data_IF_482264322729
#
_entry.id   IF_482264322729
#
_cell.length_a   1.000
_cell.length_b   1.000
_cell.length_c   1.000
_cell.angle_alpha   90.00
_cell.angle_beta   90.00
_cell.angle_gamma   90.00
#
_symmetry.space_group_name_H-M   'P 1'
#
loop_
_entity.id
_entity.type
_entity.pdbx_description
1 polymer ?
#
# COMPACT_ATOMS: atom_id res chain seq x y z
N UNK A 1 -16.03 -21.29 10.87
CA UNK A 1 -17.18 -20.73 11.49
C UNK A 1 -16.22 -18.57 10.81
N UNK A 2 -17.02 -17.57 10.21
CA UNK A 2 -16.32 -16.65 10.07
C UNK A 2 -16.09 -15.93 10.83
N UNK A 3 -15.22 -15.55 11.12
CA UNK A 3 -14.69 -14.59 11.93
C UNK A 3 -15.07 -13.03 11.49
N UNK A 4 -15.30 -12.94 12.94
CA UNK A 4 -15.92 -11.10 12.69
C UNK A 4 -14.85 -10.22 12.43
N UNK A 5 -14.95 -9.45 11.48
CA UNK A 5 -13.56 -8.68 11.01
C UNK A 5 -13.36 -7.40 12.43
N UNK A 6 -14.21 -7.58 13.15
CA UNK A 6 -14.07 -6.65 14.27
C UNK A 6 -12.73 -7.56 15.18
N UNK A 7 -12.74 -8.95 15.13
CA UNK A 7 -11.96 -10.14 15.83
C UNK A 7 -10.69 -9.93 15.29
N UNK A 8 -9.80 -9.11 13.98
CA UNK A 8 -8.87 -9.39 13.67
C UNK A 8 -8.16 -8.09 14.38
N UNK A 9 -6.73 -8.83 14.33
CA UNK A 9 -5.86 -7.71 14.91
C UNK A 9 -5.80 -6.97 14.05
N UNK A 10 -5.26 -5.45 14.61
CA UNK A 10 -4.58 -4.60 13.79
C UNK A 10 -3.13 -4.34 13.42
N UNK A 11 -2.88 -5.65 13.04
CA UNK A 11 -1.74 -5.47 12.19
C UNK A 11 -1.98 -6.99 11.52
N UNK A 12 -1.78 -6.16 9.82
CA UNK A 12 -1.91 -7.73 8.95
C UNK A 12 -0.74 -7.50 7.78
N UNK A 13 -0.06 -8.45 7.43
CA UNK A 13 0.90 -8.54 6.72
C UNK A 13 0.83 -8.28 5.33
N UNK A 14 1.42 -7.22 4.54
CA UNK A 14 1.29 -6.93 3.25
C UNK A 14 2.37 -7.32 2.63
N UNK A 15 1.84 -8.07 0.75
CA UNK A 15 2.82 -8.52 0.58
C UNK A 15 3.59 -7.98 -0.67
N UNK A 16 3.44 -6.39 -0.90
CA UNK A 16 3.97 -6.06 -2.18
C UNK A 16 5.14 -5.68 -1.98
N UNK A 17 5.67 -5.88 -0.89
CA UNK A 17 7.38 -5.50 -0.96
C UNK A 17 8.07 -6.76 -0.20
N UNK A 18 8.18 -8.10 -0.19
CA UNK A 18 9.01 -8.87 -0.25
C UNK A 18 10.26 -8.76 0.03
N UNK A 19 11.27 -9.19 1.11
CA UNK A 19 12.52 -9.28 1.07
C UNK A 19 13.02 -10.17 -0.09
N UNK A 20 14.30 -9.28 -0.70
CA UNK A 20 14.50 -9.80 -1.96
C UNK A 20 16.14 -10.58 -1.55
N UNK A 21 16.66 -11.34 -2.30
CA UNK A 21 18.04 -12.26 -2.73
C UNK A 21 18.31 -12.07 -3.79
N UNK A 22 19.45 -11.94 -4.24
CA UNK A 22 19.62 -12.19 -6.02
C UNK A 22 18.33 -11.85 -6.95
N UNK A 23 17.73 -10.43 -6.34
CA UNK A 23 16.57 -9.79 -7.56
C UNK A 23 15.75 -10.97 -7.45
N UNK A 24 15.30 -11.73 -6.81
CA UNK A 24 14.18 -12.50 -6.66
C UNK A 24 13.58 -12.88 -5.42
N UNK A 25 12.60 -12.86 -5.21
CA UNK A 25 12.13 -12.97 -3.11
C UNK A 25 12.77 -14.20 -2.68
N UNK A 26 13.18 -14.08 -1.30
CA UNK A 26 13.45 -14.88 -0.37
C UNK A 26 12.39 -15.52 -0.01
N UNK A 27 12.52 -16.78 -0.46
CA UNK A 27 11.36 -17.19 0.36
C UNK A 27 11.42 -17.88 2.22
N UNK A 28 12.62 -18.33 1.78
CA UNK A 28 13.22 -18.86 3.24
C UNK A 28 12.71 -17.72 3.98
N UNK A 29 13.50 -16.53 3.81
CA UNK A 29 13.20 -15.61 5.21
C UNK A 29 11.71 -15.17 4.86
N UNK A 30 10.63 -15.33 4.26
CA UNK A 30 9.50 -14.90 3.88
C UNK A 30 8.67 -16.07 4.81
N UNK A 31 9.02 -17.30 4.73
CA UNK A 31 8.83 -18.18 5.86
C UNK A 31 8.85 -18.22 7.00
N UNK A 32 9.98 -17.36 7.69
CA UNK A 32 10.27 -17.34 8.78
C UNK A 32 9.30 -15.87 9.37
N UNK A 33 8.98 -14.81 8.47
CA UNK A 33 8.37 -13.87 8.86
C UNK A 33 7.29 -14.17 9.00
N UNK A 34 6.63 -15.50 8.17
CA UNK A 34 4.79 -15.44 8.63
C UNK A 34 4.91 -16.69 9.47
N UNK A 35 5.57 -17.47 10.08
CA UNK A 35 5.93 -18.31 11.18
C UNK A 35 6.17 -17.04 12.10
N UNK A 36 6.98 -15.76 12.45
CA UNK A 36 6.40 -15.02 13.57
C UNK A 36 5.26 -14.52 14.02
N UNK A 37 4.90 -14.09 12.75
CA UNK A 37 3.57 -13.43 12.90
C UNK A 37 2.31 -13.99 13.30
N UNK A 38 2.00 -15.17 12.99
CA UNK A 38 1.69 -16.56 13.18
C UNK A 38 1.66 -16.45 14.98
N UNK A 39 2.61 -16.96 14.78
CA UNK A 39 2.86 -17.33 16.42
C UNK A 39 2.86 -16.20 17.42
N UNK A 40 2.86 -15.06 16.83
CA UNK A 40 2.08 -13.61 17.87
C UNK A 40 0.65 -13.39 17.49
N UNK A 41 0.16 -14.52 16.98
CA UNK A 41 -1.43 -14.13 16.83
C UNK A 41 -1.84 -13.52 15.82
N UNK A 42 -1.07 -13.25 14.85
CA UNK A 42 -1.59 -11.96 13.96
C UNK A 42 -1.49 -12.88 12.47
N UNK A 43 -3.43 -12.46 11.95
CA UNK A 43 -3.53 -13.62 10.88
C UNK A 43 -4.03 -13.37 9.44
N UNK A 44 -3.61 -12.02 9.33
CA UNK A 44 -4.46 -11.55 8.26
C UNK A 44 -2.89 -11.17 7.17
N UNK A 45 -3.37 -11.20 5.95
CA UNK A 45 -2.19 -11.28 5.13
C UNK A 45 -2.74 -10.74 3.66
N UNK A 46 -2.44 -9.93 3.06
CA UNK A 46 -2.90 -9.36 2.26
C UNK A 46 -1.61 -9.11 0.75
N UNK A 47 -1.85 -9.80 -0.44
CA UNK A 47 -1.34 -10.15 -1.50
C UNK A 47 -2.27 -9.23 -2.80
N UNK A 48 -1.90 -9.58 -4.39
CA UNK A 48 -2.53 -9.11 -5.30
C UNK A 48 -2.22 -9.43 -6.24
N UNK A 49 -2.86 -9.98 -7.09
CA UNK A 49 -2.40 -10.49 -8.67
C UNK A 49 -1.32 -9.44 -9.63
N UNK A 50 -1.68 -8.09 -9.41
CA UNK A 50 -0.69 -7.12 -9.65
C UNK A 50 1.07 -7.41 -9.10
N UNK A 51 0.86 -8.03 -7.48
CA UNK A 51 1.89 -7.79 -7.01
C UNK A 51 3.40 -9.04 -7.35
N UNK A 52 4.10 -9.05 -8.12
CA UNK A 52 5.01 -9.88 -9.03
C UNK A 52 5.88 -10.74 -7.70
N UNK A 53 5.08 -12.07 -8.02
CA UNK A 53 5.91 -12.99 -7.47
C UNK A 53 5.24 -13.23 -6.02
N UNK A 54 4.29 -12.45 -5.53
CA UNK A 54 3.82 -12.20 -4.20
C UNK A 54 2.88 -13.39 -3.90
N UNK A 55 1.78 -13.67 -5.07
CA UNK A 55 1.02 -14.56 -4.47
C UNK A 55 1.81 -16.26 -4.74
N UNK A 56 2.54 -16.48 -5.60
CA UNK A 56 3.17 -17.74 -5.33
C UNK A 56 4.02 -17.61 -4.45
N UNK A 57 4.53 -16.61 -3.42
CA UNK A 57 5.61 -16.40 -2.79
C UNK A 57 4.67 -16.93 -1.35
N UNK A 58 3.34 -16.09 -0.81
CA UNK A 58 2.06 -16.69 0.09
C UNK A 58 2.13 -18.24 -0.05
N UNK A 59 1.98 -18.45 -1.43
CA UNK A 59 1.65 -19.96 -1.72
C UNK A 59 2.46 -21.35 -0.68
N UNK A 60 3.61 -20.60 -0.85
CA UNK A 60 4.92 -21.64 -0.54
C UNK A 60 5.45 -20.89 0.79
N UNK A 61 4.93 -20.20 1.49
CA UNK A 61 5.46 -19.46 2.72
C UNK A 61 4.12 -19.84 3.77
N UNK A 62 2.84 -19.24 3.23
CA UNK A 62 1.72 -19.72 4.32
C UNK A 62 0.98 -21.06 3.85
N UNK A 63 0.40 -21.21 2.59
CA UNK A 63 -0.66 -21.47 2.01
C UNK A 63 -0.43 -23.41 2.34
N UNK A 64 0.94 -23.80 2.07
CA UNK A 64 1.34 -24.83 1.85
C UNK A 64 1.88 -25.64 3.11
N UNK A 65 1.93 -24.55 4.58
CA UNK A 65 2.81 -24.71 5.77
C UNK A 65 1.43 -24.60 6.81
N UNK A 66 0.51 -24.45 6.68
CA UNK A 66 -0.83 -23.91 7.85
C UNK A 66 -1.91 -24.34 6.83
N UNK A 67 -2.74 -24.92 8.28
CA UNK A 67 -3.94 -25.40 7.75
C UNK A 67 -4.83 -23.88 7.52
N UNK A 68 -6.32 -24.01 6.65
CA UNK A 68 -6.88 -22.68 6.12
C UNK A 68 -7.68 -22.02 6.91
N UNK A 69 -7.56 -22.69 8.46
CA UNK A 69 -8.18 -22.22 9.60
C UNK A 69 -7.10 -21.18 10.19
N UNK A 70 -6.15 -21.46 10.13
CA UNK A 70 -5.31 -20.74 10.89
C UNK A 70 -4.55 -19.39 10.04
N UNK A 71 -5.11 -18.60 9.43
CA UNK A 71 -5.08 -17.64 8.47
C UNK A 71 -5.83 -16.82 7.80
N UNK A 72 -5.86 -15.84 7.39
CA UNK A 72 -6.78 -14.79 6.51
C UNK A 72 -6.11 -14.43 5.10
N UNK A 73 -6.79 -14.47 4.48
CA UNK A 73 -6.18 -14.30 2.99
C UNK A 73 -6.70 -13.38 2.13
N UNK A 74 -6.34 -12.21 1.89
CA UNK A 74 -6.59 -11.40 0.74
C UNK A 74 -5.84 -11.72 -0.33
N UNK A 75 -6.96 -10.90 -1.43
CA UNK A 75 -5.91 -10.57 -2.79
C UNK A 75 -6.70 -9.69 -3.82
N UNK A 76 -6.54 -9.12 -4.79
CA UNK A 76 -7.24 -8.51 -5.45
C UNK A 76 -7.28 -8.34 -6.97
N UNK A 77 -8.05 -7.86 -7.63
CA UNK A 77 -8.44 -8.11 -9.28
C UNK A 77 -7.66 -6.56 -9.70
N UNK A 78 -7.11 -6.51 -10.94
CA UNK A 78 -6.18 -5.17 -11.41
C UNK A 78 -7.31 -5.15 -12.93
N UNK A 79 -8.71 -5.10 -12.96
CA UNK A 79 -9.17 -5.06 -14.27
C UNK A 79 -8.40 -4.02 -15.12
N UNK A 80 -7.90 -2.66 -14.75
CA UNK A 80 -7.46 -1.60 -15.32
C UNK A 80 -5.83 -1.91 -15.90
N UNK A 81 -5.30 -2.92 -15.84
CA UNK A 81 -4.28 -3.94 -16.24
C UNK A 81 -4.20 -4.55 -17.18
N UNK A 82 -4.15 -3.79 -18.30
CA UNK A 82 -4.00 -4.76 -19.65
C UNK A 82 -5.40 -5.94 -20.33
N UNK A 83 -6.34 -5.62 -19.49
CA UNK A 83 -7.83 -6.47 -19.68
C UNK A 83 -8.71 -5.77 -20.88
N UNK A 84 -9.16 -6.19 -21.68
CA UNK A 84 -9.87 -5.75 -22.68
C UNK A 84 -11.30 -6.00 -22.90
N UNK A 85 -11.31 -7.20 -22.36
CA UNK A 85 -12.75 -7.42 -22.15
C UNK A 85 -13.22 -8.17 -20.79
N UNK A 86 -14.40 -8.31 -20.26
CA UNK A 86 -14.87 -8.80 -19.07
C UNK A 86 -13.56 -10.34 -18.92
N UNK A 87 -13.17 -11.04 -19.44
CA UNK A 87 -12.94 -12.38 -19.84
C UNK A 87 -11.37 -12.18 -19.17
N UNK A 88 -10.55 -11.11 -19.73
CA UNK A 88 -9.35 -10.98 -19.35
C UNK A 88 -9.67 -10.66 -17.71
N UNK A 89 -10.29 -10.00 -17.09
CA UNK A 89 -10.80 -9.80 -15.94
C UNK A 89 -10.70 -10.28 -15.33
N UNK A 90 -11.96 -10.87 -15.17
CA UNK A 90 -12.74 -12.62 -14.40
C UNK A 90 -11.40 -13.28 -14.16
N UNK A 91 -10.30 -13.78 -15.42
CA UNK A 91 -9.54 -14.64 -15.28
C UNK A 91 -8.49 -14.52 -14.50
N UNK A 92 -8.21 -13.21 -14.18
CA UNK A 92 -7.69 -12.90 -12.65
C UNK A 92 -7.68 -13.66 -11.56
N UNK A 93 -8.87 -14.10 -11.22
CA UNK A 93 -9.28 -14.37 -10.14
C UNK A 93 -9.15 -16.24 -10.25
N UNK A 94 -9.00 -16.66 -11.46
CA UNK A 94 -8.48 -18.14 -11.01
C UNK A 94 -7.11 -18.11 -10.91
N UNK A 95 -6.65 -17.12 -12.05
CA UNK A 95 -5.21 -17.05 -11.91
C UNK A 95 -4.56 -17.02 -10.23
N UNK A 96 -5.38 -16.34 -9.18
CA UNK A 96 -4.58 -16.09 -8.16
C UNK A 96 -5.10 -17.42 -7.25
N UNK A 97 -5.99 -17.94 -7.20
CA UNK A 97 -6.75 -19.16 -6.94
C UNK A 97 -5.69 -20.41 -7.30
N UNK A 98 -5.18 -20.46 -7.96
CA UNK A 98 -3.74 -21.41 -8.91
C UNK A 98 -3.00 -20.90 -8.40
N UNK A 99 -1.99 -19.92 -8.47
CA UNK A 99 -1.39 -19.22 -8.11
C UNK A 99 -0.85 -19.34 -6.09
N UNK A 100 -1.91 -18.77 -5.30
CA UNK A 100 -1.80 -18.93 -4.00
C UNK A 100 -2.05 -20.49 -3.52
N UNK A 101 -2.88 -21.16 -4.60
CA UNK A 101 -3.42 -22.54 -3.70
C UNK A 101 -4.51 -22.19 -2.59
N UNK A 102 -4.75 -21.07 -2.54
CA UNK A 102 -6.01 -21.40 -1.11
C UNK A 102 -7.47 -21.44 -0.94
N UNK A 103 -7.64 -22.15 -2.19
CA UNK A 103 -9.22 -22.61 -2.15
C UNK A 103 -10.10 -21.48 -3.02
N UNK A 104 -10.14 -20.63 -1.79
CA UNK A 104 -11.04 -19.30 -1.69
C UNK A 104 -10.32 -18.38 -0.73
N UNK A 105 -11.01 -17.06 -0.73
CA UNK A 105 -10.16 -15.57 -0.50
C UNK A 105 -11.34 -15.08 0.92
N UNK A 106 -10.76 -14.70 1.87
CA UNK A 106 -11.37 -14.71 3.22
C UNK A 106 -11.18 -13.04 2.55
N UNK A 107 -10.94 -12.12 1.84
CA UNK A 107 -11.00 -10.77 1.66
C UNK A 107 -10.84 -10.75 -0.14
N UNK A 108 -11.36 -10.40 -0.48
CA UNK A 108 -11.06 -9.94 -2.43
C UNK A 108 -11.74 -8.18 -2.31
N UNK A 109 -10.63 -8.17 -3.14
CA UNK A 109 -10.25 -6.77 -3.58
C UNK A 109 -10.86 -6.11 -4.85
N UNK A 110 -11.48 -5.55 -5.47
CA UNK A 110 -11.39 -4.41 -6.53
C UNK A 110 -10.42 -3.55 -6.67
N UNK A 111 -9.32 -3.81 -7.22
CA UNK A 111 -7.82 -3.20 -6.95
C UNK A 111 -8.17 -1.23 -7.50
N UNK A 112 -7.59 -0.96 -6.83
CA UNK A 112 -7.17 0.94 -7.28
C UNK A 112 -8.22 1.59 -8.19
N UNK A 113 -9.44 1.31 -7.46
CA UNK A 113 -10.47 1.85 -7.89
C UNK A 113 -10.27 3.95 -8.30
N UNK A 114 -11.01 5.00 -8.53
CA UNK A 114 -10.45 6.20 -8.43
C UNK A 114 -10.04 6.10 -9.98
N UNK A 115 -10.62 7.87 -10.40
CA UNK A 115 -10.80 8.18 -11.42
C UNK A 115 -10.74 7.58 -12.80
N UNK A 116 -9.28 7.78 -13.92
CA UNK A 116 -10.15 6.54 -15.12
C UNK A 116 -10.09 5.29 -15.05
N UNK A 117 -9.98 4.67 -13.55
CA UNK A 117 -9.09 2.90 -13.14
C UNK A 117 -10.93 2.65 -12.74
N UNK A 118 -11.84 3.24 -12.57
CA UNK A 118 -13.14 2.67 -12.08
C UNK A 118 -14.10 2.22 -13.13
N UNK A 119 -14.09 3.11 -14.31
CA UNK A 119 -14.93 2.39 -15.55
C UNK A 119 -14.97 1.36 -15.34
N UNK A 120 -13.65 0.52 -16.04
CA UNK A 120 -12.91 -0.92 -15.84
C UNK A 120 -13.81 -1.87 -15.11
N UNK A 121 -14.43 -1.64 -14.09
CA UNK A 121 -15.10 -2.55 -12.97
C UNK A 121 -16.89 -2.05 -13.53
N UNK A 122 -17.37 -1.22 -14.11
CA UNK A 122 -18.25 -1.03 -14.21
C UNK A 122 -18.73 -1.88 -16.16
N UNK A 123 -17.44 -1.62 -17.07
CA UNK A 123 -17.57 -2.39 -18.44
C UNK A 123 -17.53 -3.94 -18.66
N UNK A 124 -17.20 -3.89 -17.20
CA UNK A 124 -16.58 -5.28 -17.37
C UNK A 124 -17.47 -6.21 -16.26
N UNK A 125 -18.99 -5.65 -15.66
CA UNK A 125 -19.78 -6.19 -14.91
C UNK A 125 -19.31 -6.55 -13.42
N UNK A 126 -18.15 -6.22 -13.18
CA UNK A 126 -17.18 -6.41 -11.68
C UNK A 126 -18.02 -6.86 -10.51
N UNK A 127 -19.03 -6.25 -10.44
CA UNK A 127 -19.72 -5.64 -9.21
C UNK A 127 -20.53 -6.54 -8.59
N UNK A 128 -21.51 -7.21 -10.37
CA UNK A 128 -22.15 -8.60 -9.86
C UNK A 128 -21.50 -10.02 -10.25
N UNK A 129 -20.24 -9.92 -10.89
CA UNK A 129 -19.35 -11.29 -10.68
C UNK A 129 -18.42 -11.61 -9.34
N UNK A 130 -18.33 -10.62 -8.28
CA UNK A 130 -17.45 -10.41 -7.34
C UNK A 130 -18.97 -11.07 -6.20
N UNK A 131 -19.98 -10.73 -6.13
CA UNK A 131 -20.86 -11.06 -5.34
C UNK A 131 -21.67 -12.40 -5.67
N UNK A 132 -21.76 -12.95 -6.99
CA UNK A 132 -21.60 -14.44 -7.62
C UNK A 132 -20.60 -15.28 -6.95
N UNK A 133 -19.46 -14.43 -6.67
CA UNK A 133 -18.08 -15.49 -6.29
C UNK A 133 -18.13 -15.60 -4.48
N UNK A 134 -19.04 -14.80 -4.03
CA UNK A 134 -19.07 -15.08 -3.14
C UNK A 134 -20.35 -15.89 -2.30
N UNK A 135 -21.70 -16.02 -2.95
CA UNK A 135 -22.38 -16.81 -3.38
C UNK A 135 -21.69 -17.87 -3.22
N UNK A 136 -20.94 -18.44 -4.11
CA UNK A 136 -20.46 -19.77 -4.71
C UNK A 136 -19.13 -20.07 -3.78
N UNK A 137 -18.91 -19.38 -2.33
CA UNK A 137 -18.26 -19.51 -1.26
C UNK A 137 -16.82 -19.33 -1.52
N UNK A 138 -16.58 -18.75 -2.66
CA UNK A 138 -15.38 -18.62 -3.38
C UNK A 138 -14.00 -17.43 -2.48
N UNK A 139 -15.31 -16.11 -1.95
CA UNK A 139 -15.02 -15.05 -1.55
C UNK A 139 -16.05 -15.17 -0.41
N UNK A 140 -15.63 -14.90 1.07
CA UNK A 140 -15.85 -14.77 2.10
C UNK A 140 -16.43 -12.74 2.69
N UNK A 141 -15.31 -11.93 1.98
CA UNK A 141 -15.86 -10.98 2.26
C UNK A 141 -15.74 -10.24 0.80
N UNK A 142 -16.14 -8.97 0.20
CA UNK A 142 -16.31 -8.66 -1.30
C UNK A 142 -16.05 -7.00 -0.43
N UNK A 143 -14.85 -6.40 -1.30
CA UNK A 143 -14.55 -4.66 -0.84
C UNK A 143 -13.62 -4.25 -1.90
N UNK A 144 -13.60 -3.20 -1.79
CA UNK A 144 -12.25 -2.60 -3.01
C UNK A 144 -11.51 -1.59 -2.59
N UNK A 145 -10.13 -1.41 -2.89
CA UNK A 145 -9.20 -0.54 -2.89
C UNK A 145 -9.32 0.79 -3.65
N UNK A 146 -9.30 1.99 -3.05
CA UNK A 146 -9.43 3.06 -3.22
C UNK A 146 -8.24 4.25 -3.39
N UNK A 147 -8.30 5.06 -4.52
CA UNK A 147 -7.04 6.19 -4.68
C UNK A 147 -7.77 7.33 -5.88
N UNK A 148 -8.61 8.11 -4.93
CA UNK A 148 -9.65 8.99 -5.87
C UNK A 148 -9.61 10.29 -4.52
N UNK A 149 -10.88 11.05 -5.20
CA UNK A 149 -11.48 11.97 -4.36
C UNK A 149 -12.31 11.03 -3.47
N UNK A 150 -12.74 12.40 -1.87
CA UNK A 150 -13.83 11.80 -1.22
C UNK A 150 -15.48 12.06 -1.96
N UNK A 151 -15.47 12.69 -3.07
CA UNK A 151 -16.98 12.99 -3.54
C UNK A 151 -17.12 12.07 -4.60
N UNK A 152 -15.71 11.28 -5.19
CA UNK A 152 -15.86 10.07 -5.97
C UNK A 152 -15.95 8.75 -5.03
N UNK A 153 -15.58 8.46 -3.80
CA UNK A 153 -15.60 7.80 -3.15
C UNK A 153 -16.91 7.37 -2.43
N UNK A 154 -17.94 8.70 -2.40
CA UNK A 154 -19.16 8.66 -1.23
C UNK A 154 -20.13 8.67 -2.37
N UNK A 155 -20.02 8.57 -4.04
CA UNK A 155 -20.86 8.25 -5.19
C UNK A 155 -20.81 6.89 -5.47
N UNK A 156 -19.56 6.11 -5.13
CA UNK A 156 -19.44 5.02 -5.56
C UNK A 156 -19.77 4.14 -4.25
N UNK A 157 -19.53 4.56 -3.13
CA UNK A 157 -20.52 3.82 -1.90
C UNK A 157 -21.79 3.69 -1.96
N UNK A 158 -22.26 5.10 -2.66
CA UNK A 158 -23.74 5.03 -2.68
C UNK A 158 -24.35 4.26 -3.90
N UNK A 159 -23.67 3.77 -4.98
CA UNK A 159 -23.97 3.10 -6.16
C UNK A 159 -23.92 1.26 -5.80
N UNK A 160 -22.70 1.33 -4.79
CA UNK A 160 -22.50 -0.47 -4.48
C UNK A 160 -22.62 -0.66 -2.92
N UNK A 161 -23.74 -0.41 -2.49
CA UNK A 161 -23.33 -0.64 -0.75
C UNK A 161 -23.35 -1.97 -0.83
N UNK A 162 -23.24 -2.99 -1.26
CA UNK A 162 -22.95 -4.18 -1.31
C UNK A 162 -21.70 -4.27 -0.79
N UNK A 163 -20.59 -3.61 -1.38
CA UNK A 163 -19.01 -3.94 -0.69
C UNK A 163 -19.10 -3.93 0.73
N UNK A 164 -18.55 -4.55 1.42
CA UNK A 164 -18.67 -4.95 3.01
C UNK A 164 -17.39 -4.05 3.28
N UNK A 165 -16.02 -3.52 2.47
CA UNK A 165 -15.00 -2.70 3.47
C UNK A 165 -14.68 -1.86 1.98
N UNK A 166 -13.66 -0.61 2.68
CA UNK A 166 -12.75 0.06 1.84
C UNK A 166 -11.38 -0.10 2.65
N UNK A 167 -10.37 -0.44 1.43
CA UNK A 167 -9.03 -0.01 1.79
C UNK A 167 -8.41 1.00 0.92
N UNK A 168 -8.40 2.09 2.11
CA UNK A 168 -7.62 3.11 1.83
C UNK A 168 -6.26 3.45 2.37
N UNK A 169 -5.41 4.67 1.36
CA UNK A 169 -4.38 4.90 1.78
C UNK A 169 -4.41 6.13 2.95
N UNK A 170 -3.55 5.35 4.21
CA UNK A 170 -3.91 6.52 5.19
C UNK A 170 -2.56 5.94 6.01
N UNK A 171 -1.66 7.56 6.44
CA UNK A 171 -0.79 7.87 7.08
C UNK A 171 -0.99 8.63 7.80
N UNK A 172 -0.28 9.35 9.09
CA UNK A 172 -0.27 10.94 9.01
C UNK A 172 0.25 11.98 8.51
N UNK A 173 1.02 11.53 7.26
CA UNK A 173 1.78 12.92 6.69
C UNK A 173 0.66 13.09 5.67
N UNK A 174 0.12 12.02 5.10
CA UNK A 174 -1.17 12.43 4.52
C UNK A 174 -2.12 12.35 4.57
N UNK A 175 -2.50 12.57 5.91
CA UNK A 175 -3.95 12.87 6.58
C UNK A 175 -4.70 13.93 6.10
N UNK A 176 -4.09 15.28 5.95
CA UNK A 176 -4.58 16.39 5.52
C UNK A 176 -4.32 17.06 3.97
N UNK A 177 -3.75 16.36 3.37
CA UNK A 177 -2.81 16.79 1.99
C UNK A 177 -4.27 16.81 1.33
N UNK A 178 -3.71 17.69 0.48
CA UNK A 178 -4.86 18.43 -0.28
C UNK A 178 -5.01 17.41 -1.57
N UNK A 179 -3.86 16.82 -2.50
CA UNK A 179 -4.55 16.07 -3.14
C UNK A 179 -4.36 14.58 -2.71
N UNK A 180 -4.31 13.73 -1.78
CA UNK A 180 -4.75 12.14 -1.15
C UNK A 180 -6.20 12.59 -0.63
N UNK A 181 -6.54 13.71 0.66
CA UNK A 181 -7.35 13.63 1.03
C UNK A 181 -7.49 12.26 2.04
N UNK A 182 -6.72 11.45 2.54
CA UNK A 182 -6.83 10.51 3.85
C UNK A 182 -7.92 10.71 4.42
N UNK A 183 -8.14 11.29 5.20
CA UNK A 183 -9.08 12.03 6.46
C UNK A 183 -10.37 12.10 5.84
N UNK A 184 -10.89 12.62 4.87
CA UNK A 184 -12.33 12.94 4.42
C UNK A 184 -12.55 11.71 3.89
N UNK A 185 -11.84 10.66 3.29
CA UNK A 185 -11.69 9.39 2.17
C UNK A 185 -12.35 8.43 3.90
N UNK A 186 -11.54 8.53 4.48
CA UNK A 186 -11.58 7.98 5.87
C UNK A 186 -13.04 8.52 6.04
N UNK A 187 -13.27 9.29 6.70
CA UNK A 187 -14.90 10.22 7.07
C UNK A 187 -15.79 9.66 6.40
N UNK A 188 -15.65 9.26 4.79
CA UNK A 188 -16.67 9.00 3.72
C UNK A 188 -16.74 7.45 4.04
N UNK A 189 -16.31 6.86 4.19
CA UNK A 189 -16.06 5.50 4.28
C UNK A 189 -17.01 5.06 5.58
N UNK A 190 -16.43 5.87 7.07
CA UNK A 190 -17.37 5.66 8.40
C UNK A 190 -18.72 6.08 8.24
N UNK A 191 -18.81 7.00 7.64
CA UNK A 191 -20.15 7.42 6.87
C UNK A 191 -21.40 6.35 6.39
N UNK A 192 -20.59 5.70 5.38
CA UNK A 192 -21.20 4.98 4.92
C UNK A 192 -21.90 3.49 5.74
N UNK A 193 -20.73 3.59 6.79
CA UNK A 193 -20.55 2.20 7.98
C UNK A 193 -19.54 1.26 7.49
N UNK A 194 -18.60 1.46 6.24
CA UNK A 194 -17.62 0.69 5.96
C UNK A 194 -16.92 0.65 6.47
N UNK A 195 -16.21 -0.85 7.41
CA UNK A 195 -14.97 -0.79 8.11
C UNK A 195 -13.71 -0.69 7.15
N UNK A 196 -12.75 -0.03 7.95
CA UNK A 196 -11.72 0.60 6.96
C UNK A 196 -10.06 -0.63 7.11
N UNK A 197 -9.47 -1.09 5.77
CA UNK A 197 -8.20 -1.70 6.11
C UNK A 197 -7.25 -0.42 5.46
N UNK A 198 -6.23 -0.72 6.31
CA UNK A 198 -5.46 0.57 6.04
C UNK A 198 -3.77 0.09 4.89
N UNK A 199 -4.01 0.59 3.95
CA UNK A 199 -2.68 0.23 3.05
C UNK A 199 -1.61 1.15 3.17
N UNK A 200 -0.57 1.27 2.80
CA UNK A 200 0.69 2.47 3.06
C UNK A 200 0.61 3.04 4.47
N UNK A 201 0.13 2.87 5.09
CA UNK A 201 0.51 3.40 6.48
C UNK A 201 2.26 4.23 6.81
N UNK A 202 2.95 3.13 6.03
CA UNK A 202 4.33 4.02 6.26
C UNK A 202 4.49 4.83 4.59
N UNK A 203 4.12 5.32 4.14
CA UNK A 203 4.25 6.02 2.91
C UNK A 203 5.23 5.81 2.13
N UNK A 204 5.13 4.34 1.26
CA UNK A 204 6.42 3.68 1.15
C UNK A 204 7.67 3.57 1.68
N UNK A 205 7.88 3.66 2.90
CA UNK A 205 8.73 3.63 4.12
C UNK A 205 9.73 5.06 3.89
N UNK A 206 8.96 6.31 3.63
CA UNK A 206 9.32 7.38 4.01
C UNK A 206 9.67 7.70 5.34
N UNK A 207 8.10 7.37 6.25
CA UNK A 207 8.16 8.04 7.26
C UNK A 207 8.39 6.94 8.48
N UNK A 208 9.40 5.59 8.23
CA UNK A 208 10.35 4.84 8.72
C UNK A 208 11.88 5.58 9.05
N UNK A 209 12.18 6.08 8.09
CA UNK A 209 13.22 7.43 8.05
C UNK A 209 12.77 8.59 7.77
N UNK A 210 11.70 9.51 8.39
CA UNK A 210 11.26 10.95 8.53
C UNK A 210 12.34 11.69 8.16
N UNK A 211 12.13 13.43 8.02
CA UNK A 211 12.90 14.18 7.84
C UNK A 211 13.48 14.55 9.49
N UNK A 212 14.54 15.06 9.28
CA UNK A 212 14.97 15.10 11.00
C UNK A 212 14.03 16.05 11.65
N UNK A 213 13.68 17.00 11.25
CA UNK A 213 12.67 17.94 12.39
C UNK A 213 11.57 16.68 13.03
N UNK A 214 11.40 16.30 11.74
CA UNK A 214 9.90 15.15 12.40
C UNK A 214 10.17 14.21 13.28
N UNK A 215 11.55 13.53 12.98
CA UNK A 215 12.28 12.31 13.57
C UNK A 215 12.90 13.50 15.31
N UNK A 216 12.94 14.51 15.55
CA UNK A 216 13.59 14.65 16.80
C UNK A 216 12.05 14.78 17.67
N UNK A 217 10.94 15.25 16.77
CA UNK A 217 9.76 15.20 17.25
C UNK A 217 9.22 14.07 18.23
N UNK A 218 9.26 13.15 17.38
CA UNK A 218 9.03 11.65 17.60
C UNK A 218 9.45 11.19 18.52
N UNK A 219 10.88 11.09 18.78
CA UNK A 219 12.15 10.72 19.64
C UNK A 219 12.17 11.39 20.36
N UNK A 220 11.44 12.73 20.86
CA UNK A 220 11.57 13.08 21.81
C UNK A 220 10.02 13.02 22.92
N UNK A 221 9.16 12.10 22.31
CA UNK A 221 8.29 11.73 22.81
C UNK A 221 8.14 10.69 23.15
N UNK A 222 8.79 9.85 22.29
CA UNK A 222 9.34 8.04 22.81
C UNK A 222 10.48 7.93 22.42
N UNK A 223 11.55 7.74 23.33
CA UNK A 223 13.45 7.42 22.11
C UNK A 223 13.17 5.96 21.92
N UNK A 224 12.67 5.14 22.48
CA UNK A 224 12.38 3.99 22.14
C UNK A 224 11.49 3.20 20.90
N UNK A 225 10.55 3.97 20.68
CA UNK A 225 9.43 3.95 19.69
C UNK A 225 10.32 4.50 18.72
N UNK A 226 10.01 3.37 17.14
CA UNK A 226 10.81 3.45 15.84
C UNK A 226 9.82 4.77 14.85
N UNK A 227 10.30 4.95 14.04
CA UNK A 227 9.72 5.94 13.60
C UNK A 227 8.62 5.61 13.07
N UNK A 228 8.57 4.35 12.62
CA UNK A 228 7.50 3.32 11.55
C UNK A 228 6.40 2.72 12.45
N UNK A 229 6.70 2.71 13.87
CA UNK A 229 5.61 2.08 14.60
C UNK A 229 4.94 3.39 14.76
N UNK A 230 5.03 4.69 15.20
CA UNK A 230 4.28 6.04 14.96
C UNK A 230 3.12 5.77 13.73
N UNK A 231 3.69 5.99 12.81
CA UNK A 231 3.00 5.73 11.37
C UNK A 231 1.43 4.70 11.78
N UNK A 232 2.06 3.58 11.92
CA UNK A 232 0.97 2.46 12.28
C UNK A 232 0.23 2.85 13.50
N UNK A 233 0.57 2.67 14.23
CA UNK A 233 -0.30 3.33 15.55
C UNK A 233 -1.14 4.80 15.45
N UNK A 234 -0.94 5.11 14.40
CA UNK A 234 -1.59 6.25 13.88
C UNK A 234 -2.76 5.42 12.96
N UNK A 235 -2.51 5.17 12.67
CA UNK A 235 -3.74 4.18 11.08
C UNK A 235 -4.44 3.63 11.83
N UNK A 236 -3.32 2.56 13.41
CA UNK A 236 -4.46 1.84 13.69
C UNK A 236 -5.59 2.66 15.01
N UNK A 237 -5.24 3.66 15.40
CA UNK A 237 -6.23 3.79 16.37
C UNK A 237 -7.17 4.65 16.41
N UNK A 238 -7.45 4.69 14.78
CA UNK A 238 -8.65 5.19 14.26
C UNK A 238 -9.79 4.01 14.08
N UNK A 239 -10.75 4.63 14.66
CA UNK A 239 -12.34 4.16 14.73
C UNK A 239 -13.07 3.16 13.45
N UNK A 240 -13.53 1.95 13.60
CA UNK A 240 -13.77 0.89 12.15
C UNK A 240 -12.57 0.72 11.29
N UNK A 241 -11.35 0.85 11.60
CA UNK A 241 -10.06 0.17 11.16
C UNK A 241 -10.14 -1.57 12.00
N UNK A 242 -10.34 -1.76 10.33
CA UNK A 242 -10.26 -3.65 10.85
C UNK A 242 -8.46 -3.97 10.91
N UNK A 243 -7.79 -3.43 9.63
CA UNK A 243 -6.38 -3.66 10.16
C UNK A 243 -5.22 -3.03 9.45
N UNK A 244 -4.47 -2.81 9.73
CA UNK A 244 -3.15 -1.96 8.75
C UNK A 244 -2.07 -3.00 8.57
N UNK A 245 -2.02 -2.54 7.35
CA UNK A 245 -0.96 -3.29 6.03
C UNK A 245 0.36 -2.77 6.20
N UNK A 246 1.08 -3.32 6.96
CA UNK A 246 2.30 -3.35 6.65
C UNK A 246 3.22 -3.93 6.01
N UNK A 247 4.22 -3.15 4.75
CA UNK A 247 5.01 -4.19 4.07
C UNK A 247 6.01 -4.16 4.75
N UNK A 248 6.83 -5.66 5.08
CA UNK A 248 7.95 -5.58 5.79
C UNK A 248 9.03 -6.74 4.94
N UNK A 249 10.25 -6.13 4.99
CA UNK A 249 11.53 -6.55 3.91
C UNK A 249 12.63 -7.32 4.48
N UNK A 250 12.43 -7.18 6.05
CA UNK A 250 13.31 -7.87 6.98
C UNK A 250 13.01 -8.36 8.72
N UNK A 251 13.27 -9.31 8.98
CA UNK A 251 13.15 -10.26 9.79
C UNK A 251 12.90 -8.63 11.28
N UNK A 252 14.10 -7.55 11.06
CA UNK A 252 13.81 -6.52 12.03
C UNK A 252 12.73 -6.28 11.90
N UNK A 253 12.50 -5.58 10.67
CA UNK A 253 10.83 -4.97 10.24
C UNK A 253 9.66 -5.65 11.41
N UNK A 254 9.34 -7.07 11.22
CA UNK A 254 8.90 -8.17 11.52
C UNK A 254 8.83 -7.50 12.63
N UNK A 255 9.80 -7.91 13.50
CA UNK A 255 10.19 -7.99 15.38
C UNK A 255 9.68 -6.51 15.91
N UNK A 256 9.91 -5.49 15.04
CA UNK A 256 9.50 -3.95 15.17
C UNK A 256 8.16 -3.91 15.50
N UNK A 257 7.16 -4.00 14.25
CA UNK A 257 6.03 -4.12 14.23
C UNK A 257 5.48 -4.32 14.96
N UNK A 258 5.92 -6.20 15.20
CA UNK A 258 5.20 -7.40 15.89
C UNK A 258 4.89 -6.60 17.14
N UNK A 259 6.72 -6.26 18.15
CA UNK A 259 6.86 -5.81 19.40
C UNK A 259 5.36 -4.62 19.94
N UNK A 260 5.55 -3.80 18.64
CA UNK A 260 4.70 -2.70 18.84
C UNK A 260 3.07 -2.56 18.88
N UNK A 261 2.40 -3.80 18.02
CA UNK A 261 1.07 -3.90 17.65
C UNK A 261 0.44 -5.26 18.88
N UNK A 262 1.14 -5.81 19.11
CA UNK A 262 0.87 -7.14 20.04
C UNK A 262 0.05 -6.74 21.34
N UNK A 263 0.03 -5.89 21.72
CA UNK A 263 -0.17 -5.53 22.49
C UNK A 263 -1.01 -3.99 22.71
N UNK A 264 -1.24 -3.38 21.45
CA UNK A 264 -1.54 -1.91 21.06
C UNK A 264 -3.39 -2.00 21.48
N UNK A 265 -3.55 -0.84 22.17
CA UNK A 265 -4.49 -0.66 22.50
C UNK A 265 -5.45 0.82 22.07
N UNK A 266 -4.57 1.36 21.35
CA UNK A 266 -4.64 2.64 21.28
C UNK A 266 -3.68 3.58 21.41
N UNK A 267 -3.72 5.32 21.25
CA UNK A 267 -2.91 6.04 21.01
C UNK A 267 -2.74 6.87 22.17
N UNK A 268 -2.26 7.72 23.39
CA UNK A 268 -2.63 8.20 24.52
C UNK A 268 -2.67 9.95 23.84
N UNK A 269 -3.19 10.98 25.05
CA UNK A 269 -3.23 12.12 24.51
C UNK A 269 -2.44 12.83 23.92
N UNK A 270 -0.80 12.29 24.52
CA UNK A 270 0.33 12.80 24.39
C UNK A 270 0.50 12.46 22.96
N UNK A 271 0.60 11.07 22.46
CA UNK A 271 1.23 10.80 21.63
C UNK A 271 0.70 10.86 20.05
N UNK A 272 -1.10 11.41 20.12
CA UNK A 272 -1.74 12.15 19.22
C UNK A 272 -1.06 13.54 19.34
N UNK A 273 -1.13 14.52 20.20
CA UNK A 273 -0.04 15.84 19.90
C UNK A 273 1.03 15.56 19.48
N UNK A 274 1.66 14.80 19.88
CA UNK A 274 3.00 14.67 18.78
C UNK A 274 2.86 14.49 17.91
N UNK A 275 2.14 13.16 17.11
CA UNK A 275 1.51 13.03 15.32
C UNK A 275 1.15 14.68 14.86
N UNK A 276 0.44 15.02 15.21
CA UNK A 276 0.01 16.70 15.21
C UNK A 276 1.47 17.39 14.72
N UNK A 277 2.50 17.51 15.83
CA UNK A 277 3.49 18.35 16.03
C UNK A 277 4.43 17.98 14.25
N UNK A 278 4.21 16.28 13.98
CA UNK A 278 5.18 16.00 13.27
C UNK A 278 4.38 16.43 11.93
N UNK A 279 3.20 16.57 11.61
CA UNK A 279 2.20 16.53 10.52
C UNK A 279 2.44 17.85 10.35
N UNK A 280 2.71 19.03 11.33
CA UNK A 280 3.26 20.19 11.30
C UNK A 280 4.49 20.48 10.73
N UNK A 281 5.07 19.58 11.66
CA UNK A 281 6.60 20.07 10.93
C UNK A 281 7.33 18.96 9.49
N UNK A 282 6.45 18.11 8.91
CA UNK A 282 6.17 17.82 7.42
C UNK A 282 5.82 19.10 6.80
N UNK A 283 4.45 19.06 6.38
CA UNK A 283 4.13 20.28 6.16
C UNK A 283 5.15 21.70 5.48
N UNK A 284 6.12 21.94 6.15
CA UNK A 284 6.62 22.84 5.75
C UNK A 284 7.92 22.45 4.73
N UNK A 285 7.96 20.81 4.84
CA UNK A 285 9.21 20.59 3.98
C UNK A 285 8.41 20.51 2.61
N UNK A 286 8.90 20.47 1.36
CA UNK A 286 8.50 20.82 -0.29
C UNK A 286 9.18 19.47 -0.88
N UNK A 287 8.37 18.45 -0.26
CA UNK A 287 8.52 16.98 -0.97
C UNK A 287 7.98 16.39 -2.21
N UNK A 288 8.45 15.71 -3.10
CA UNK A 288 7.34 14.71 -3.56
C UNK A 288 6.66 14.12 -3.23
N UNK A 289 5.56 14.08 -3.14
CA UNK A 289 4.44 13.06 -1.97
C UNK A 289 4.74 11.72 -3.19
N UNK A 290 5.67 10.73 -3.35
CA UNK A 290 5.78 9.88 -4.08
C UNK A 290 5.65 8.24 -2.70
N UNK A 291 4.66 7.39 -2.92
CA UNK A 291 4.36 6.50 -2.12
C UNK A 291 6.19 5.14 -2.47
N UNK A 292 6.51 5.24 -3.70
CA UNK A 292 6.92 4.42 -4.45
C UNK A 292 6.03 2.88 -4.92
N UNK A 293 5.26 3.36 -4.77
CA UNK A 293 4.12 2.16 -5.43
C UNK A 293 4.40 1.37 -6.30
N UNK A 294 4.98 2.22 -7.37
CA UNK A 294 5.24 1.55 -8.69
C UNK A 294 4.12 1.24 -10.15
N UNK A 295 2.95 1.97 -9.22
CA UNK A 295 1.62 1.49 -10.42
C UNK A 295 2.18 2.51 -11.38
N UNK A 296 2.59 3.82 -11.46
CA UNK A 296 3.08 4.47 -12.92
C UNK A 296 4.21 3.61 -13.63
N UNK A 297 5.38 3.14 -13.28
CA UNK A 297 6.07 2.16 -13.36
C UNK A 297 5.73 1.12 -14.38
N UNK A 298 4.50 0.73 -13.94
CA UNK A 298 4.11 -0.69 -14.48
C UNK A 298 3.27 -0.02 -16.07
N UNK A 299 2.72 1.04 -16.51
CA UNK A 299 2.31 1.45 -17.55
C UNK A 299 3.46 2.09 -19.02
N UNK A 300 4.29 2.64 -17.90
CA UNK A 300 5.50 3.07 -18.82
C UNK A 300 5.89 2.70 -20.12
N UNK A 301 5.66 3.22 -20.99
CA UNK A 301 6.35 2.33 -22.45
C UNK A 301 8.10 2.58 -22.52
N UNK A 302 8.49 4.09 -21.96
CA UNK A 302 10.34 3.39 -22.29
C UNK A 302 10.58 2.99 -20.72
N UNK A 303 10.05 2.40 -19.69
CA UNK A 303 10.56 1.51 -18.23
C UNK A 303 11.32 2.47 -17.13
N UNK A 304 10.49 4.12 -17.57
CA UNK A 304 11.41 4.89 -16.64
C UNK A 304 11.54 4.36 -14.91
N UNK A 305 12.18 4.91 -14.50
CA UNK A 305 12.80 4.53 -13.05
C UNK A 305 11.95 5.88 -12.06
N UNK A 306 10.57 5.90 -12.40
CA UNK A 306 10.27 6.74 -11.70
C UNK A 306 9.74 7.10 -10.38
N UNK A 307 9.68 6.24 -9.53
CA UNK A 307 10.00 6.08 -8.25
C UNK A 307 11.25 6.46 -7.56
N UNK A 308 11.88 5.48 -8.42
CA UNK A 308 13.59 5.95 -8.00
C UNK A 308 14.24 7.24 -8.12
N UNK A 309 13.79 7.73 -9.28
CA UNK A 309 13.96 9.53 -9.23
C UNK A 309 13.88 10.38 -8.64
N UNK A 310 12.12 10.30 -7.87
CA UNK A 310 11.47 10.89 -7.11
C UNK A 310 12.18 10.78 -5.21
N UNK A 311 12.66 9.43 -5.72
CA UNK A 311 12.97 9.30 -4.08
C UNK A 311 14.62 10.13 -4.08
N UNK A 312 15.20 10.01 -5.58
CA UNK A 312 16.50 10.66 -5.20
C UNK A 312 16.24 12.33 -5.07
N UNK A 313 15.69 13.10 -5.54
CA UNK A 313 15.07 14.51 -5.74
C UNK A 313 14.92 14.52 -4.51
N UNK A 314 13.98 13.91 -3.50
CA UNK A 314 13.62 13.79 -2.43
C UNK A 314 15.03 13.98 -1.56
N UNK A 315 15.69 13.12 -1.68
CA UNK A 315 16.92 13.27 -0.89
C UNK A 315 18.11 14.32 -1.06
N UNK A 316 17.87 14.92 -1.82
CA UNK A 316 18.61 16.69 -1.84
C UNK A 316 17.74 17.52 -1.00
N UNK A 317 16.25 17.46 -1.15
CA UNK A 317 15.66 18.60 -0.58
C UNK A 317 15.65 18.01 0.99
N UNK A 318 15.96 16.57 1.57
CA UNK A 318 16.33 16.67 2.98
C UNK A 318 17.73 17.25 3.15
N UNK A 319 18.63 16.29 2.67
CA UNK A 319 19.79 16.72 3.18
C UNK A 319 21.03 17.65 2.41
N UNK A 320 20.07 18.50 1.66
CA UNK A 320 20.75 19.18 0.87
C UNK A 320 22.11 18.88 -0.16
N UNK A 321 22.35 17.86 -0.27
CA UNK A 321 23.74 17.02 -0.76
C UNK A 321 22.79 16.49 -1.92
N UNK A 322 23.70 17.01 -3.08
CA UNK A 322 23.68 16.66 -4.40
C UNK A 322 24.41 15.01 -4.95
N UNK A 323 25.30 15.30 -4.07
CA UNK A 323 26.07 13.87 -4.11
C UNK A 323 25.41 12.90 -3.88
N UNK A 324 24.97 12.70 -2.63
CA UNK A 324 23.43 11.76 -2.28
C UNK A 324 22.86 11.32 -2.95
N UNK A 325 22.20 12.76 -3.52
CA UNK A 325 21.17 12.37 -4.39
C UNK A 325 21.12 11.65 -5.48
N UNK A 326 22.53 12.17 -6.34
CA UNK A 326 22.84 11.34 -7.60
C UNK A 326 23.42 9.69 -7.45
N UNK A 327 24.02 9.54 -6.35
CA UNK A 327 24.16 8.19 -6.10
C UNK A 327 23.06 7.19 -5.88
N UNK A 328 21.87 8.17 -4.94
CA UNK A 328 20.66 7.35 -4.91
C UNK A 328 19.62 6.88 -6.13
N UNK A 329 19.92 7.94 -7.30
CA UNK A 329 19.33 7.77 -8.73
C UNK A 329 19.92 6.45 -9.41
N UNK A 330 21.11 6.61 -9.61
CA UNK A 330 22.36 5.73 -10.37
C UNK A 330 22.18 4.30 -9.60
N UNK A 331 21.60 4.40 -7.97
CA UNK A 331 21.69 2.97 -7.12
C UNK A 331 19.65 2.88 -7.78
N UNK A 332 19.10 3.47 -7.26
CA UNK A 332 18.05 3.22 -7.54
C UNK A 332 17.47 2.94 -9.05
N UNK A 333 17.90 3.64 -10.08
CA UNK A 333 17.02 3.71 -11.20
C UNK A 333 17.92 2.81 -12.75
N UNK A 334 19.47 3.55 -12.69
CA UNK A 334 20.39 2.91 -13.33
C UNK A 334 20.98 1.28 -12.87
N UNK A 335 21.31 0.97 -12.33
CA UNK A 335 21.33 0.04 -11.52
C UNK A 335 20.20 -1.14 -11.45
N UNK A 336 19.12 -0.93 -11.50
CA UNK A 336 17.99 -1.43 -11.54
C UNK A 336 17.39 -1.97 -12.61
N UNK A 337 18.43 -1.27 -13.83
CA UNK A 337 18.29 -1.48 -15.44
C UNK A 337 16.89 -0.68 -16.08
N UNK A 338 16.84 0.20 -14.96
CA UNK A 338 15.67 1.33 -15.42
C UNK A 338 16.33 2.34 -16.57
N UNK A 339 15.44 3.17 -17.51
CA UNK A 339 15.81 3.91 -17.97
C UNK A 339 15.55 5.47 -17.24
N UNK A 340 16.16 6.12 -17.14
CA UNK A 340 16.82 7.55 -17.10
C UNK A 340 15.59 8.90 -17.03
N UNK A 341 15.52 10.01 -16.07
CA UNK A 341 14.47 10.72 -16.15
C UNK A 341 14.67 11.75 -17.45
N UNK A 342 15.69 11.52 -17.97
CA UNK A 342 16.31 12.44 -19.04
C UNK A 342 15.43 11.75 -21.04
N UNK A 343 15.58 10.82 -20.55
CA UNK A 343 14.88 9.21 -21.34
C UNK A 343 13.29 9.52 -21.68
N UNK A 344 12.19 10.25 -21.30
CA UNK A 344 11.06 10.51 -21.05
C UNK A 344 10.26 10.99 -21.68
N UNK A 345 9.48 10.29 -22.60
CA UNK A 345 8.79 10.89 -23.88
C UNK A 345 7.53 11.47 -23.60
N UNK A 346 7.18 11.84 -22.06
CA UNK A 346 6.23 13.04 -21.92
C UNK A 346 4.46 12.19 -22.62
N UNK A 347 4.73 10.98 -22.67
CA UNK A 347 3.02 10.23 -22.92
C UNK A 347 1.94 10.43 -21.87
N UNK A 348 2.35 10.68 -20.64
CA UNK A 348 1.52 11.00 -19.60
C UNK A 348 0.45 10.00 -19.27
N UNK A 349 0.91 8.52 -19.61
CA UNK A 349 0.18 7.26 -19.04
C UNK A 349 0.46 6.86 -17.83
N UNK A 350 1.63 7.47 -17.28
CA UNK A 350 1.50 7.50 -15.65
C UNK A 350 1.23 8.31 -14.82
N UNK A 351 0.60 9.31 -15.13
CA UNK A 351 0.30 10.16 -14.54
C UNK A 351 -1.44 9.44 -14.11
N UNK A 352 -1.74 9.08 -14.92
CA UNK A 352 -3.37 8.53 -15.31
C UNK A 352 -3.38 7.07 -13.75
N UNK A 353 -2.21 6.63 -13.66
CA UNK A 353 -2.15 5.42 -12.69
C UNK A 353 -1.47 5.97 -11.89
N UNK A 354 -0.87 7.11 -11.68
CA UNK A 354 -0.62 7.65 -9.92
C UNK A 354 -1.41 7.97 -9.28
N UNK A 355 -1.52 7.38 -7.93
CA UNK A 355 -2.55 7.25 -6.98
C UNK A 355 -2.19 8.67 -6.10
N UNK A 356 -0.89 9.33 -6.19
CA UNK A 356 -0.61 10.66 -5.42
C UNK A 356 -0.89 11.61 -6.05
N UNK A 357 -1.53 11.76 -7.79
CA UNK A 357 -1.69 12.60 -8.75
C UNK A 357 -0.52 13.55 -8.36
N UNK A 358 0.71 13.00 -8.72
CA UNK A 358 1.66 13.57 -8.78
C UNK A 358 2.41 14.17 -10.44
N UNK A 359 2.38 15.13 -10.70
CA UNK A 359 2.50 16.08 -12.20
C UNK A 359 4.04 15.16 -12.73
N UNK A 360 3.70 13.68 -13.14
CA UNK A 360 5.11 13.15 -12.94
C UNK A 360 6.29 13.06 -14.20
N UNK A 361 5.76 14.00 -15.00
CA UNK A 361 6.20 14.46 -15.91
C UNK A 361 7.15 15.90 -16.02
N UNK A 362 6.55 16.63 -15.07
CA UNK A 362 7.24 17.98 -14.60
C UNK A 362 8.19 17.47 -13.74
N UNK A 363 7.97 16.90 -12.67
CA UNK A 363 8.75 16.28 -11.53
C UNK A 363 10.28 15.56 -12.19
N UNK A 364 9.70 14.69 -13.45
CA UNK A 364 11.13 13.73 -13.88
C UNK A 364 12.10 15.10 -15.09
N UNK A 365 11.27 15.61 -15.06
CA UNK A 365 11.74 17.36 -15.70
C UNK A 365 13.11 18.17 -14.92
N UNK A 366 12.43 18.13 -13.78
CA UNK A 366 13.32 18.97 -12.54
C UNK A 366 14.65 17.46 -12.04
N UNK A 367 13.76 16.51 -12.15
CA UNK A 367 15.45 15.19 -12.07
C UNK A 367 16.52 15.71 -13.01
N UNK A 368 16.13 15.37 -14.11
CA UNK A 368 16.40 15.91 -15.69
C UNK A 368 17.70 16.83 -14.97
N UNK A 369 17.19 18.40 -14.99
CA UNK A 369 17.76 19.35 -14.95
C UNK A 369 18.63 19.22 -13.70
N UNK A 370 18.59 18.61 -12.48
CA UNK A 370 19.51 18.95 -11.48
C UNK A 370 19.88 17.89 -10.93
N UNK A 371 19.67 16.75 -11.62
CA UNK A 371 20.43 15.14 -11.30
C UNK A 371 21.31 14.67 -12.49
N UNK A 372 20.84 15.09 -13.12
CA UNK A 372 21.55 14.42 -14.40
C UNK A 372 22.22 15.18 -15.68
N UNK A 373 22.20 16.56 -15.83
CA UNK A 373 22.88 17.98 -16.05
C UNK A 373 23.19 18.15 -15.39
#
# INVERSE_FOLDING_TARGET
MSQSMNDIKKLGFGLMRLPQKDGKIDIVQVKQMVDRFLAEGFTYFDTAWAYAGSEDAIRQALVERYTRDRFLLATKNAAWIDCKCREDAIKQFDISLRQTGAGYFDFYLLHNLGESRTHFFDDFDLWNWIQEKKRQGLIRHAGFSFHSTPEELDALLTAHPEMEFVQLQINYADWDNPAIQSRRCYEVARKHGKPVIVMEPVKGGMLATPPAPVEQILKASDPQASNASWAIRFAADLDGVVTVLSGMSSLEQMEDNLACMKRFSGLTTVQKQTIVQAQEALAEIPLIPCTNCNYCAKVCPKNIGISGSFTAMNYLTLYSSREMAVNQENWLVGRHGKNRANECIKCGKCEQACPQHIHIRDELEQVSKVLLE
#
